data_IF_206243259022
#
_entry.id   IF_206243259022
#
_cell.length_a   1.000
_cell.length_b   1.000
_cell.length_c   1.000
_cell.angle_alpha   90.00
_cell.angle_beta   90.00
_cell.angle_gamma   90.00
#
_symmetry.space_group_name_H-M   'P 1'
#
loop_
_entity.id
_entity.type
_entity.pdbx_description
1 polymer ?
#
# COMPACT_ATOMS: atom_id res chain seq x y z
N UNK A 1 6.45 8.49 -69.35
CA UNK A 1 6.86 7.14 -69.35
C UNK A 1 7.87 6.76 -68.23
N UNK A 2 7.55 5.79 -67.47
CA UNK A 2 8.28 5.05 -66.47
C UNK A 2 8.72 5.67 -65.25
N UNK A 3 8.01 5.69 -63.89
CA UNK A 3 8.09 4.26 -63.10
C UNK A 3 9.50 3.74 -63.11
N UNK A 4 9.92 3.76 -61.59
CA UNK A 4 10.15 3.06 -60.50
C UNK A 4 10.80 3.45 -59.18
N UNK A 5 9.74 3.44 -58.23
CA UNK A 5 9.78 2.23 -57.11
C UNK A 5 11.21 2.23 -56.56
N UNK A 6 11.28 2.16 -54.88
CA UNK A 6 11.89 1.46 -53.98
C UNK A 6 12.40 2.44 -52.72
N UNK A 7 11.97 2.43 -51.75
CA UNK A 7 12.09 1.55 -50.55
C UNK A 7 13.23 2.36 -49.29
N UNK A 8 13.50 2.25 -48.28
CA UNK A 8 14.40 2.60 -47.30
C UNK A 8 13.25 2.19 -46.17
N UNK A 9 13.51 1.18 -45.83
CA UNK A 9 13.00 0.16 -44.48
C UNK A 9 12.99 1.31 -43.33
N UNK A 10 12.02 1.85 -42.70
CA UNK A 10 12.01 2.34 -41.48
C UNK A 10 12.13 1.18 -40.30
N UNK A 11 13.00 0.61 -40.03
CA UNK A 11 13.33 -0.02 -38.42
C UNK A 11 12.35 0.51 -37.54
N UNK A 12 11.00 -0.40 -37.54
CA UNK A 12 10.11 0.24 -36.48
C UNK A 12 9.93 -0.88 -35.41
N UNK A 13 10.57 -0.87 -34.43
CA UNK A 13 10.72 -2.17 -33.16
C UNK A 13 9.18 -2.32 -32.54
N UNK A 14 9.39 -3.13 -32.21
CA UNK A 14 8.19 -4.28 -31.89
C UNK A 14 7.13 -3.47 -30.48
N UNK A 15 6.36 -3.78 -30.58
CA UNK A 15 5.55 -3.49 -29.02
C UNK A 15 3.84 -4.53 -29.98
N UNK A 16 3.70 -5.82 -29.33
CA UNK A 16 2.10 -6.22 -29.40
C UNK A 16 1.83 -5.53 -28.54
N UNK A 17 0.83 -4.84 -28.10
CA UNK A 17 -0.49 -4.70 -26.95
C UNK A 17 -1.45 -5.14 -27.35
N UNK A 18 -2.08 -6.71 -26.80
CA UNK A 18 -2.56 -8.05 -27.28
C UNK A 18 -3.74 -7.34 -26.41
N UNK A 19 -4.97 -8.31 -27.25
CA UNK A 19 -6.67 -7.18 -26.65
C UNK A 19 -6.65 -7.78 -25.37
N UNK A 20 -7.69 -7.17 -25.35
CA UNK A 20 -8.89 -7.58 -24.11
C UNK A 20 -9.06 -8.50 -23.66
N UNK A 21 -8.88 -9.61 -22.87
CA UNK A 21 -10.00 -10.47 -22.13
C UNK A 21 -10.79 -10.03 -20.67
N UNK A 22 -11.62 -9.60 -20.52
CA UNK A 22 -11.99 -9.47 -18.74
C UNK A 22 -12.72 -11.40 -18.92
N UNK A 23 -11.90 -11.97 -18.65
CA UNK A 23 -12.22 -12.77 -17.80
C UNK A 23 -12.82 -13.43 -16.59
N UNK A 24 -13.78 -13.21 -15.91
CA UNK A 24 -14.18 -13.34 -14.49
C UNK A 24 -14.08 -14.74 -14.07
N UNK A 25 -13.25 -15.43 -14.01
CA UNK A 25 -12.98 -16.31 -12.63
C UNK A 25 -12.14 -16.73 -12.16
N UNK A 26 -11.18 -16.36 -11.21
CA UNK A 26 -10.48 -17.13 -10.19
C UNK A 26 -10.73 -17.06 -9.09
N UNK A 27 -11.41 -17.88 -8.51
CA UNK A 27 -11.43 -18.66 -7.31
C UNK A 27 -10.10 -18.92 -6.75
N UNK A 28 -8.99 -18.52 -6.81
CA UNK A 28 -7.64 -19.33 -6.13
C UNK A 28 -6.79 -18.68 -4.70
N UNK A 29 -7.01 -19.37 -4.03
CA UNK A 29 -6.15 -19.27 -2.38
C UNK A 29 -5.52 -17.99 -2.23
N UNK A 30 -6.74 -17.44 -0.99
CA UNK A 30 -5.30 -16.83 0.14
C UNK A 30 -3.86 -16.23 0.26
N UNK A 31 -3.65 -15.15 -0.79
CA UNK A 31 -2.46 -14.26 -1.19
C UNK A 31 -2.91 -12.90 -1.44
N UNK A 32 -4.19 -12.50 -0.80
CA UNK A 32 -4.85 -11.24 -1.01
C UNK A 32 -3.62 -10.41 -0.81
N UNK A 33 -2.91 -10.07 -1.63
CA UNK A 33 -2.44 -8.82 -1.26
C UNK A 33 -3.48 -7.32 -1.64
N UNK A 34 -4.03 -7.46 -0.26
CA UNK A 34 -5.25 -6.45 -0.48
C UNK A 34 -4.93 -4.98 -0.24
N UNK A 35 -5.28 -4.08 -2.06
CA UNK A 35 -4.68 -2.91 -2.10
C UNK A 35 -5.04 -2.22 -1.51
N UNK A 36 -4.84 -2.27 -0.23
CA UNK A 36 -5.07 -1.34 0.96
C UNK A 36 -4.78 0.16 0.10
N UNK A 37 -6.38 0.90 1.06
CA UNK A 37 -6.25 2.14 0.32
C UNK A 37 -4.98 2.98 1.00
N UNK A 38 -4.49 4.49 0.58
CA UNK A 38 -3.92 4.92 1.62
C UNK A 38 -4.21 6.69 1.37
N UNK A 39 -4.10 7.34 2.05
CA UNK A 39 -4.88 8.30 2.01
C UNK A 39 -4.18 9.37 0.49
N UNK A 40 -4.46 10.18 -0.35
CA UNK A 40 -4.21 10.57 -1.01
C UNK A 40 -3.70 9.78 -2.47
N UNK A 41 -3.57 8.39 -2.04
CA UNK A 41 -3.27 7.50 -2.92
C UNK A 41 -1.04 7.55 -2.85
N UNK A 42 -0.90 7.65 -1.72
CA UNK A 42 0.66 7.50 -1.17
C UNK A 42 1.30 6.62 -1.19
N UNK A 43 2.49 6.48 -1.82
CA UNK A 43 3.11 4.72 -1.07
C UNK A 43 2.84 4.34 0.66
N UNK A 44 2.57 3.15 0.72
CA UNK A 44 3.02 2.60 2.45
C UNK A 44 3.67 3.19 3.00
N UNK A 45 4.96 2.88 2.55
CA UNK A 45 6.08 4.11 3.31
C UNK A 45 5.96 5.58 3.28
N UNK A 46 5.00 6.14 2.35
CA UNK A 46 4.66 7.41 2.90
C UNK A 46 3.62 7.90 3.63
N UNK A 47 2.79 7.24 3.85
CA UNK A 47 1.40 6.93 4.68
C UNK A 47 2.16 6.77 6.03
N UNK A 48 2.58 6.02 6.20
CA UNK A 48 3.46 5.23 7.68
C UNK A 48 4.28 6.06 7.74
N UNK A 49 5.38 6.86 7.10
CA UNK A 49 6.33 8.28 8.26
C UNK A 49 5.89 9.41 8.26
N UNK A 50 5.30 9.96 7.04
CA UNK A 50 4.68 11.49 7.42
C UNK A 50 3.50 11.53 7.63
N UNK A 51 2.42 10.71 7.63
CA UNK A 51 1.22 10.26 8.18
C UNK A 51 1.00 9.86 9.26
N UNK A 52 1.64 8.55 9.73
CA UNK A 52 1.47 7.93 10.92
C UNK A 52 2.30 7.94 11.37
N UNK A 53 3.81 8.56 11.07
CA UNK A 53 5.20 8.60 11.95
C UNK A 53 5.17 7.25 12.01
N UNK A 54 5.61 6.31 12.08
CA UNK A 54 6.02 4.99 12.70
C UNK A 54 7.51 4.89 11.88
N UNK A 55 7.96 5.76 11.54
CA UNK A 55 9.84 5.41 10.51
C UNK A 55 9.55 4.22 9.70
N UNK A 56 10.48 3.67 9.22
CA UNK A 56 10.75 2.93 8.70
C UNK A 56 11.20 1.42 9.31
N UNK A 57 10.94 1.05 10.57
CA UNK A 57 11.51 -0.43 11.34
C UNK A 57 10.70 -0.09 12.59
N UNK A 58 10.77 -1.42 13.25
CA UNK A 58 10.43 -1.72 14.17
C UNK A 58 10.41 -0.58 15.81
N UNK A 59 11.35 -0.08 15.47
CA UNK A 59 11.66 0.70 16.70
C UNK A 59 10.78 2.64 16.34
N UNK A 60 10.64 2.82 15.21
CA UNK A 60 9.98 4.20 14.86
C UNK A 60 8.86 3.84 15.52
N UNK A 61 8.17 2.54 14.89
CA UNK A 61 6.88 2.03 15.35
C UNK A 61 6.14 2.12 16.78
N UNK A 62 7.17 1.08 17.46
CA UNK A 62 7.54 1.09 18.80
C UNK A 62 7.12 2.69 19.73
N UNK A 63 8.36 3.42 19.51
CA UNK A 63 8.19 4.88 19.72
C UNK A 63 6.37 5.22 19.61
N UNK A 64 6.56 5.16 18.50
CA UNK A 64 4.91 5.84 17.93
C UNK A 64 4.19 6.01 18.78
N UNK A 65 4.06 4.37 19.05
CA UNK A 65 2.83 3.34 19.51
C UNK A 65 2.98 3.76 21.34
N UNK A 66 4.12 4.12 22.17
CA UNK A 66 3.84 4.74 23.38
C UNK A 66 3.68 6.10 23.55
N UNK A 67 3.93 6.90 22.49
CA UNK A 67 3.99 8.00 22.38
C UNK A 67 2.55 8.79 22.27
N UNK A 68 2.03 7.97 21.16
CA UNK A 68 0.68 8.56 20.06
C UNK A 68 -0.21 9.31 21.30
N UNK A 69 -0.87 10.12 20.58
CA UNK A 69 -2.23 10.92 22.04
C UNK A 69 -2.94 11.76 20.73
N UNK A 70 -3.73 11.79 21.29
CA UNK A 70 -5.33 12.16 20.84
C UNK A 70 -5.12 12.98 19.81
N UNK A 71 -4.42 14.30 20.09
CA UNK A 71 -3.74 15.15 19.14
C UNK A 71 -3.53 14.93 17.85
N UNK A 72 -2.23 13.89 18.12
CA UNK A 72 -1.95 12.86 17.11
C UNK A 72 -2.83 12.55 15.99
N UNK A 73 -4.03 11.91 16.44
CA UNK A 73 -5.33 11.34 15.33
C UNK A 73 -6.06 12.41 15.27
N UNK A 74 -5.84 13.32 15.91
CA UNK A 74 -6.80 14.72 14.94
C UNK A 74 -5.82 15.00 13.74
N UNK A 75 -4.62 14.94 13.56
CA UNK A 75 -3.50 15.41 12.48
C UNK A 75 -3.94 14.67 11.38
N UNK A 76 -3.48 12.99 11.68
CA UNK A 76 -4.06 11.73 10.72
C UNK A 76 -5.60 11.97 10.14
N UNK A 77 -6.18 12.55 10.74
CA UNK A 77 -8.04 12.83 10.30
C UNK A 77 -7.76 13.67 9.25
N UNK A 78 -6.94 14.67 9.78
CA UNK A 78 -6.78 15.87 9.06
C UNK A 78 -6.15 15.72 7.80
N UNK A 79 -5.32 14.79 7.61
CA UNK A 79 -4.14 14.35 6.25
C UNK A 79 -5.42 13.50 5.54
N UNK A 80 -6.35 13.13 5.84
CA UNK A 80 -6.91 12.02 5.12
C UNK A 80 -7.20 10.83 4.73
N UNK A 81 -6.88 10.49 6.41
CA UNK A 81 -6.88 9.09 6.94
C UNK A 81 -8.45 8.75 7.72
N UNK A 82 -9.25 7.63 7.16
CA UNK A 82 -10.47 7.67 7.44
C UNK A 82 -10.29 5.72 8.60
N UNK A 83 -11.32 6.21 9.60
CA UNK A 83 -11.35 4.58 10.68
C UNK A 83 -11.27 3.50 10.01
N UNK A 84 -12.07 3.56 8.83
CA UNK A 84 -11.64 2.38 8.01
C UNK A 84 -10.48 2.00 7.59
N UNK A 85 -9.87 2.95 7.07
CA UNK A 85 -8.34 2.73 6.64
C UNK A 85 -7.46 2.27 8.11
N UNK A 86 -7.57 2.74 9.32
CA UNK A 86 -6.88 2.27 10.04
C UNK A 86 -7.63 0.59 10.48
N UNK A 87 -8.38 0.54 10.51
CA UNK A 87 -8.71 -1.11 10.87
C UNK A 87 -7.99 -1.93 9.58
N UNK A 88 -8.40 -1.16 8.28
CA UNK A 88 -7.62 -2.24 7.31
C UNK A 88 -6.39 -2.50 7.53
N UNK A 89 -5.64 -1.33 7.73
CA UNK A 89 -3.98 -1.99 8.16
C UNK A 89 -3.98 -2.24 9.43
N UNK A 90 -4.90 -1.97 10.31
CA UNK A 90 -4.72 -2.70 11.22
C UNK A 90 -4.60 -4.66 11.40
N UNK A 91 -5.89 -5.07 10.31
CA UNK A 91 -5.97 -6.34 10.31
C UNK A 91 -5.09 -6.81 9.44
N UNK A 92 -4.52 -5.99 8.03
CA UNK A 92 -3.33 -6.90 7.24
C UNK A 92 -1.48 -6.91 7.89
N UNK A 93 -1.55 -5.80 8.83
CA UNK A 93 -0.72 -6.11 10.04
C UNK A 93 -0.41 -7.31 10.80
N UNK A 94 -1.84 -7.28 11.18
CA UNK A 94 -2.24 -8.56 12.20
C UNK A 94 -2.06 -9.71 11.59
N UNK A 95 -2.36 -9.99 10.31
CA UNK A 95 -1.68 -10.99 9.48
C UNK A 95 -0.56 -11.13 8.78
N UNK A 96 -0.22 -10.41 8.44
CA UNK A 96 1.50 -10.26 8.54
C UNK A 96 2.51 -10.60 9.90
N UNK A 97 1.98 -10.13 10.59
CA UNK A 97 2.42 -10.96 12.24
C UNK A 97 2.35 -12.48 12.44
N UNK A 98 1.23 -12.73 12.41
CA UNK A 98 1.00 -14.38 12.14
C UNK A 98 1.52 -14.84 11.38
N UNK A 99 1.86 -14.78 10.36
CA UNK A 99 2.03 -15.54 9.39
C UNK A 99 3.98 -15.11 9.28
N UNK A 100 4.38 -14.14 9.58
CA UNK A 100 6.00 -13.79 10.25
C UNK A 100 6.33 -13.41 11.72
N UNK A 101 6.41 -14.83 12.77
CA UNK A 101 6.61 -14.26 14.31
C UNK A 101 7.66 -13.79 14.34
N UNK A 102 8.01 -13.76 13.26
CA UNK A 102 10.05 -13.25 13.85
C UNK A 102 10.15 -11.73 13.07
N UNK A 103 9.12 -11.09 12.61
CA UNK A 103 8.68 -9.97 11.87
C UNK A 103 8.30 -9.04 13.26
N UNK A 104 9.38 -8.44 14.01
CA UNK A 104 8.55 -7.57 15.03
C UNK A 104 7.97 -5.95 14.57
N UNK A 105 8.16 -5.36 13.56
CA UNK A 105 7.66 -4.33 12.56
C UNK A 105 6.29 -4.98 12.70
N UNK A 106 5.66 -5.79 11.75
CA UNK A 106 4.28 -5.88 11.72
C UNK A 106 3.48 -5.71 13.30
N UNK A 107 4.10 -6.34 14.17
CA UNK A 107 3.14 -6.59 15.24
C UNK A 107 3.30 -5.05 16.13
N UNK A 108 4.19 -3.97 15.90
CA UNK A 108 4.30 -2.85 16.34
C UNK A 108 2.86 -2.06 15.50
N UNK A 109 2.93 -2.09 14.14
CA UNK A 109 2.41 -1.51 13.18
C UNK A 109 0.68 -1.94 13.59
N UNK A 110 0.93 -3.03 13.96
CA UNK A 110 -1.09 -3.41 13.38
C UNK A 110 -1.26 -2.95 15.55
N UNK A 111 -0.13 -2.64 16.59
CA UNK A 111 -0.93 -2.18 18.09
C UNK A 111 -0.76 -1.08 17.62
N UNK A 112 0.06 -0.57 16.68
CA UNK A 112 0.02 0.59 16.62
C UNK A 112 -1.34 2.06 15.93
N UNK A 113 -1.70 1.14 14.79
CA UNK A 113 -3.17 1.47 14.12
C UNK A 113 -4.42 0.88 15.17
N UNK A 114 -4.08 0.29 16.28
CA UNK A 114 -5.31 -0.46 16.73
C UNK A 114 -5.79 0.58 18.00
N UNK A 115 -4.20 1.13 18.52
CA UNK A 115 -4.16 2.18 19.48
C UNK A 115 -5.01 3.68 18.46
N UNK A 116 -4.34 3.71 17.48
CA UNK A 116 -4.92 4.89 16.90
C UNK A 116 -6.51 4.75 16.72
N UNK A 117 -7.23 3.87 16.31
CA UNK A 117 -8.65 3.71 16.03
C UNK A 117 -9.02 3.85 17.52
N UNK A 118 -8.75 3.23 18.75
CA UNK A 118 -9.13 3.30 20.21
C UNK A 118 -9.42 4.67 20.34
N UNK A 119 -8.26 5.50 19.44
CA UNK A 119 -8.27 7.09 20.38
C UNK A 119 -8.85 7.95 18.88
N UNK A 120 -9.74 7.07 18.33
CA UNK A 120 -10.54 8.13 16.94
C UNK A 120 -11.75 8.99 16.97
#
# INVERSE_FOLDING_TARGET
MFRFIAALFFWGTTASLHAMTVDANIEESATSATILSTPQNLSLNAFGQWIIGWGTGPEGARQRLDNIQREDVAVIKQKGTTLEMIKAWQQHFELEAQNNLSNPTARYRARLMKKIADLW
#
